data_IF_488946837503
#
_entry.id   IF_488946837503
#
_cell.length_a   1.000
_cell.length_b   1.000
_cell.length_c   1.000
_cell.angle_alpha   90.00
_cell.angle_beta   90.00
_cell.angle_gamma   90.00
#
_symmetry.space_group_name_H-M   'P 1'
#
loop_
_entity.id
_entity.type
_entity.pdbx_description
1 polymer ?
#
# COMPACT_ATOMS: atom_id res chain seq x y z
N UNK A 1 5.26 2.31 -0.15
CA UNK A 1 3.81 2.04 -0.48
C UNK A 1 4.67 0.35 -1.27
N UNK A 2 5.30 0.24 -2.86
CA UNK A 2 5.99 -0.96 -2.84
C UNK A 2 7.03 -0.39 -3.41
N UNK A 3 8.17 -0.75 -3.23
CA UNK A 3 10.10 -0.76 -3.70
C UNK A 3 9.78 -0.83 -5.57
N UNK A 4 8.81 -1.78 -6.08
CA UNK A 4 8.44 -1.99 -7.96
C UNK A 4 8.31 -0.21 -8.51
N UNK A 5 8.82 0.50 -9.17
CA UNK A 5 8.14 1.31 -10.25
C UNK A 5 6.76 0.59 -10.25
N UNK A 6 7.20 -0.10 -11.37
CA UNK A 6 5.60 -1.03 -12.36
C UNK A 6 4.70 -0.75 -11.12
N UNK A 7 4.65 -1.82 -9.91
CA UNK A 7 3.34 -0.95 -8.73
C UNK A 7 3.08 -0.37 -8.64
N UNK A 8 4.12 0.96 -8.44
CA UNK A 8 3.48 2.29 -8.05
C UNK A 8 2.95 2.82 -9.29
N UNK A 9 2.80 2.50 -11.00
CA UNK A 9 2.32 3.44 -12.07
C UNK A 9 1.09 2.39 -11.75
N UNK A 10 1.08 1.40 -11.62
CA UNK A 10 -0.06 0.23 -11.89
C UNK A 10 -1.21 1.17 -10.77
N UNK A 11 -0.75 1.71 -9.77
CA UNK A 11 -1.94 2.33 -8.50
C UNK A 11 -1.81 3.95 -8.30
N UNK A 12 -1.91 4.12 -9.90
CA UNK A 12 -1.84 5.80 -10.18
C UNK A 12 -0.26 6.98 -8.72
N UNK A 13 0.50 6.43 -8.77
CA UNK A 13 1.17 6.94 -7.56
C UNK A 13 2.60 7.18 -8.45
N UNK A 14 2.23 7.24 -9.73
CA UNK A 14 3.83 7.50 -10.80
C UNK A 14 4.42 8.94 -9.96
N UNK A 15 4.34 9.81 -9.29
CA UNK A 15 4.81 10.92 -8.87
C UNK A 15 6.10 10.42 -7.41
N UNK A 16 5.63 9.10 -7.17
CA UNK A 16 6.55 8.79 -6.17
C UNK A 16 7.48 7.56 -6.81
N UNK A 17 9.01 7.74 -6.37
CA UNK A 17 9.87 7.05 -7.30
C UNK A 17 10.87 6.32 -6.17
N UNK A 18 10.42 5.29 -6.91
CA UNK A 18 11.44 4.26 -5.63
C UNK A 18 12.86 3.95 -4.85
N UNK A 19 13.35 4.74 -6.54
CA UNK A 19 14.74 4.50 -6.70
C UNK A 19 14.98 6.09 -5.50
N UNK A 20 14.52 6.91 -5.25
CA UNK A 20 14.71 7.78 -4.29
C UNK A 20 14.50 7.80 -2.62
N UNK A 21 13.91 6.85 -2.79
CA UNK A 21 13.17 6.29 -1.10
C UNK A 21 14.52 6.21 0.14
N UNK A 22 15.92 5.54 -0.46
CA UNK A 22 16.78 5.23 0.32
C UNK A 22 17.69 6.74 0.80
N UNK A 23 17.71 7.47 -0.08
CA UNK A 23 18.19 9.10 0.03
C UNK A 23 17.18 9.79 0.74
N UNK A 24 16.17 9.79 0.40
CA UNK A 24 15.31 10.51 1.41
C UNK A 24 14.56 9.84 2.89
N UNK A 25 15.06 8.26 3.11
CA UNK A 25 14.59 8.12 4.64
C UNK A 25 15.89 8.60 5.38
N UNK A 26 17.12 8.35 4.35
CA UNK A 26 18.75 8.82 5.10
C UNK A 26 18.49 10.48 5.67
N UNK A 27 17.83 11.63 4.90
CA UNK A 27 17.46 12.75 4.97
C UNK A 27 16.96 13.16 5.86
N UNK A 28 15.84 12.37 6.43
CA UNK A 28 14.47 12.33 7.22
C UNK A 28 14.92 12.21 9.11
N UNK A 29 15.42 10.39 8.56
CA UNK A 29 16.42 10.32 9.90
C UNK A 29 17.28 11.02 10.13
N UNK A 30 18.47 11.87 9.44
CA UNK A 30 19.29 12.81 10.00
C UNK A 30 18.86 13.56 10.89
N UNK A 31 17.28 14.36 10.54
CA UNK A 31 16.73 15.04 11.14
C UNK A 31 16.10 14.72 12.58
N UNK A 32 16.06 13.87 12.84
CA UNK A 32 15.56 13.26 14.02
C UNK A 32 14.62 12.33 13.59
N UNK A 33 13.64 12.42 13.22
CA UNK A 33 12.26 12.26 12.50
C UNK A 33 12.32 10.82 11.91
N UNK A 34 11.23 10.08 12.98
CA UNK A 34 10.94 8.67 12.57
C UNK A 34 9.96 8.38 11.18
N UNK A 35 10.28 7.16 10.93
CA UNK A 35 9.62 6.87 9.64
C UNK A 35 8.80 5.35 10.12
N UNK A 36 7.55 5.44 9.45
CA UNK A 36 6.76 4.29 9.38
C UNK A 36 6.45 3.91 7.97
N UNK A 37 7.28 2.92 7.59
CA UNK A 37 6.93 2.55 6.35
C UNK A 37 5.86 1.37 5.97
N UNK A 38 4.90 2.03 5.15
CA UNK A 38 3.60 1.59 4.56
C UNK A 38 3.84 0.90 3.33
N UNK A 39 3.64 -0.48 3.66
CA UNK A 39 4.51 -1.78 2.72
C UNK A 39 2.50 -2.05 2.21
N UNK A 40 2.51 -2.46 0.64
CA UNK A 40 1.42 -3.22 -0.06
C UNK A 40 2.52 -4.62 -0.53
N UNK A 41 2.06 -5.47 -0.43
CA UNK A 41 2.71 -6.56 -0.62
C UNK A 41 1.42 -7.55 -1.87
N UNK A 42 1.75 -8.26 -2.69
CA UNK A 42 0.92 -8.93 -3.62
C UNK A 42 0.60 -8.28 -5.15
N UNK A 43 1.28 -7.15 -5.10
CA UNK A 43 0.49 -6.72 -6.06
C UNK A 43 0.59 -7.27 -7.28
N UNK A 44 0.18 -6.95 -8.91
CA UNK A 44 0.28 -7.88 -9.96
C UNK A 44 1.92 -7.81 -10.05
N UNK A 45 2.77 -6.85 -9.86
CA UNK A 45 3.95 -7.03 -10.89
C UNK A 45 4.92 -7.80 -9.42
N UNK A 46 4.73 -8.11 -8.51
CA UNK A 46 5.63 -8.67 -7.07
C UNK A 46 5.44 -10.36 -7.43
N UNK A 47 6.75 -10.71 -7.26
CA UNK A 47 7.35 -11.99 -7.55
C UNK A 47 7.45 -12.27 -5.73
N UNK A 48 7.76 -13.97 -5.30
CA UNK A 48 7.96 -13.94 -3.68
C UNK A 48 9.11 -13.43 -3.31
N UNK A 49 10.25 -13.20 -4.06
CA UNK A 49 11.90 -12.49 -3.89
C UNK A 49 11.25 -11.22 -3.66
N UNK A 50 10.54 -10.60 -4.50
CA UNK A 50 10.42 -8.79 -3.59
C UNK A 50 9.68 -8.61 -2.04
N UNK A 51 9.31 -9.56 -1.89
CA UNK A 51 9.58 -9.39 -0.27
C UNK A 51 10.61 -9.61 0.27
N UNK A 52 11.45 -10.67 -0.13
CA UNK A 52 12.82 -10.36 0.78
C UNK A 52 13.96 -9.44 0.60
N UNK A 53 13.62 -8.58 -0.80
CA UNK A 53 14.00 -7.55 -1.47
C UNK A 53 13.73 -5.99 -0.42
N UNK A 54 12.43 -6.60 -0.24
CA UNK A 54 11.58 -5.27 0.74
C UNK A 54 11.99 -5.43 2.16
N UNK A 55 11.97 -6.31 2.53
CA UNK A 55 12.72 -6.90 4.47
C UNK A 55 14.46 -6.23 4.03
N UNK A 56 15.23 -6.40 3.11
CA UNK A 56 16.42 -5.80 3.25
C UNK A 56 16.18 -4.38 3.42
N UNK A 57 15.19 -4.32 1.90
CA UNK A 57 15.67 -2.61 2.16
C UNK A 57 15.51 -1.94 3.18
N UNK A 58 14.35 -2.17 4.11
CA UNK A 58 13.95 -1.81 5.42
C UNK A 58 15.56 -1.90 6.33
N UNK A 59 15.83 -3.16 6.68
CA UNK A 59 16.82 -2.99 7.48
C UNK A 59 18.24 -2.24 7.15
N UNK A 60 18.70 -2.26 5.72
CA UNK A 60 19.35 -1.31 5.48
C UNK A 60 18.97 -0.08 5.40
N UNK A 61 18.22 0.33 5.43
CA UNK A 61 17.50 2.11 5.68
C UNK A 61 16.79 2.57 7.20
N UNK A 62 17.63 1.32 7.95
CA UNK A 62 17.16 1.21 9.69
C UNK A 62 15.58 2.07 9.68
N UNK A 63 14.82 1.71 8.82
CA UNK A 63 13.49 1.76 9.13
C UNK A 63 13.00 1.18 10.40
N UNK A 64 12.45 1.80 11.54
CA UNK A 64 11.82 1.42 12.79
C UNK A 64 11.17 0.74 12.75
N UNK A 65 9.61 1.09 12.01
CA UNK A 65 8.59 0.00 12.24
C UNK A 65 8.26 0.51 10.69
N UNK A 66 7.56 -0.92 10.12
CA UNK A 66 6.96 -1.36 9.05
C UNK A 66 5.66 -2.13 9.42
N UNK A 67 4.69 -1.85 8.45
CA UNK A 67 3.46 -2.18 8.51
C UNK A 67 2.97 -2.86 6.87
N UNK A 68 2.79 -4.34 6.81
CA UNK A 68 2.66 -4.68 5.80
C UNK A 68 0.98 -4.88 5.50
N UNK A 69 0.58 -4.46 4.08
CA UNK A 69 -0.71 -4.27 3.64
C UNK A 69 -0.93 -5.85 2.38
N UNK A 70 -2.45 -6.16 2.13
CA UNK A 70 -2.46 -6.99 1.42
C UNK A 70 -3.42 -5.99 0.60
N UNK A 71 -3.23 -5.98 -0.64
CA UNK A 71 -4.21 -5.35 -1.80
C UNK A 71 -5.30 -6.20 -1.63
N UNK A 72 -6.42 -5.64 -0.64
CA UNK A 72 -8.05 -6.37 -0.77
C UNK A 72 -8.84 -5.71 -1.85
N UNK A 73 -9.28 -6.54 -2.55
CA UNK A 73 -10.60 -5.53 -3.43
C UNK A 73 -12.39 -5.60 -2.44
N UNK A 74 -11.83 -4.49 -1.86
CA UNK A 74 -13.10 -3.83 -1.53
C UNK A 74 -14.02 -3.67 -2.38
N UNK A 75 -15.38 -4.12 -2.21
CA UNK A 75 -16.86 -3.96 -2.88
C UNK A 75 -17.40 -2.41 -3.16
N UNK A 76 -17.27 -1.84 -4.52
CA UNK A 76 -17.32 -0.49 -4.82
C UNK A 76 -15.97 0.57 -5.08
N UNK A 77 -15.22 -0.36 -5.00
CA UNK A 77 -14.03 0.34 -5.87
C UNK A 77 -13.93 -0.40 -7.12
N UNK A 78 -13.03 0.82 -7.42
CA UNK A 78 -11.91 0.42 -9.19
C UNK A 78 -11.32 -0.87 -9.34
N UNK A 79 -10.68 -1.02 -8.15
CA UNK A 79 -10.16 -2.24 -7.97
C UNK A 79 -10.67 -3.23 -7.59
N UNK A 80 -11.64 -3.31 -6.98
CA UNK A 80 -12.63 -4.62 -7.16
C UNK A 80 -13.29 -4.80 -8.54
N UNK A 81 -13.93 -4.13 -8.72
CA UNK A 81 -14.71 -4.22 -10.68
C UNK A 81 -13.37 -4.78 -11.55
N UNK A 82 -12.39 -4.08 -11.19
CA UNK A 82 -11.26 -4.66 -11.94
C UNK A 82 -10.79 -6.45 -11.76
N UNK A 83 -10.86 -6.68 -10.45
CA UNK A 83 -10.46 -8.04 -9.97
C UNK A 83 -11.60 -8.78 -10.10
N UNK A 84 -12.95 -8.11 -9.97
CA UNK A 84 -13.81 -9.30 -10.37
C UNK A 84 -13.86 -9.87 -11.91
N UNK A 85 -13.54 -8.56 -12.57
CA UNK A 85 -13.96 -8.90 -14.27
C UNK A 85 -12.83 -10.02 -14.78
N UNK A 86 -11.37 -9.58 -14.21
CA UNK A 86 -10.23 -10.80 -14.17
C UNK A 86 -10.77 -11.72 -13.36
N UNK A 87 -11.67 -12.21 -12.98
CA UNK A 87 -12.00 -13.27 -12.58
C UNK A 87 -10.98 -14.17 -11.26
N UNK A 88 -10.47 -12.79 -10.30
CA UNK A 88 -9.30 -12.79 -9.53
C UNK A 88 -9.62 -13.04 -8.34
N UNK A 89 -11.29 -13.15 -7.81
CA UNK A 89 -11.66 -12.69 -6.62
C UNK A 89 -11.93 -14.46 -6.13
N UNK A 90 -11.07 -14.96 -5.19
CA UNK A 90 -11.83 -16.23 -4.97
C UNK A 90 -12.54 -16.89 -3.62
N UNK A 91 -12.58 -15.60 -2.85
CA UNK A 91 -13.15 -15.53 -1.91
C UNK A 91 -14.34 -14.69 -1.24
N UNK A 92 -15.62 -15.12 -1.72
CA UNK A 92 -17.00 -13.95 -1.79
C UNK A 92 -17.04 -13.71 -0.29
N UNK A 93 -16.43 -13.89 1.26
CA UNK A 93 -16.17 -13.20 2.38
C UNK A 93 -15.93 -12.13 1.88
N UNK A 94 -15.02 -11.58 0.91
CA UNK A 94 -14.77 -10.06 0.20
C UNK A 94 -15.81 -9.55 0.28
N UNK A 95 -17.18 -9.55 -0.13
CA UNK A 95 -18.26 -9.10 -0.06
C UNK A 95 -18.69 -8.57 1.55
N UNK A 96 -18.26 -9.14 1.95
CA UNK A 96 -18.66 -8.92 3.56
C UNK A 96 -17.90 -7.90 4.47
N UNK A 97 -16.80 -7.87 3.84
CA UNK A 97 -15.61 -6.80 4.50
C UNK A 97 -16.01 -5.47 4.49
N UNK A 98 -16.79 -4.57 5.87
CA UNK A 98 -17.27 -3.40 5.70
C UNK A 98 -16.05 -2.70 5.31
N UNK A 99 -16.44 -1.61 4.20
CA UNK A 99 -15.82 -0.47 4.07
C UNK A 99 -16.41 0.27 5.12
N UNK A 100 -15.40 0.86 6.34
CA UNK A 100 -15.80 1.91 6.85
C UNK A 100 -15.17 3.16 6.51
N UNK A 101 -15.69 3.32 5.50
CA UNK A 101 -15.17 4.93 4.69
C UNK A 101 -16.86 5.79 4.69
N UNK A 102 -18.16 5.46 4.96
CA UNK A 102 -18.81 6.63 4.86
C UNK A 102 -19.02 6.95 5.97
N UNK A 103 -18.46 8.58 5.57
CA UNK A 103 -18.67 9.61 6.59
C UNK A 103 -20.24 9.87 6.40
N UNK A 104 -20.73 9.71 7.96
CA UNK A 104 -22.33 10.10 7.73
C UNK A 104 -22.64 11.26 7.44
N UNK A 105 -23.38 11.90 6.44
CA UNK A 105 -23.54 13.72 6.27
C UNK A 105 -24.24 13.94 7.55
N UNK A 106 -25.26 12.80 8.34
CA UNK A 106 -26.13 13.51 9.18
C UNK A 106 -24.54 13.99 10.89
N UNK A 107 -23.79 13.38 10.45
CA UNK A 107 -22.62 14.05 11.72
C UNK A 107 -22.42 15.20 11.28
N UNK A 108 -22.73 16.30 10.81
CA UNK A 108 -21.85 17.74 10.97
C UNK A 108 -23.16 18.69 11.14
N UNK A 109 -24.17 17.99 10.81
CA UNK A 109 -25.58 19.34 11.76
C UNK A 109 -25.52 19.15 13.39
N UNK A 110 -24.14 18.44 14.00
CA UNK A 110 -24.55 19.05 15.18
C UNK A 110 -22.85 19.55 15.85
N UNK A 111 -22.52 21.06 15.52
CA UNK A 111 -21.44 21.85 15.82
C UNK A 111 -21.86 23.07 16.15
#
# INVERSE_FOLDING_TARGET
ETLKQGNLSDINKNWAKAREYSDLIREIRERGIQIVALIMLGLDDDTPEDFDRTLEFLIENKVALAKFHLPLPYPGTRFYERMERDGRISDSRLERVPLRQRRDPAAEDVA
#
